data_IF_825582532985
#
_entry.id   IF_825582532985
#
_cell.length_a   1.000
_cell.length_b   1.000
_cell.length_c   1.000
_cell.angle_alpha   90.00
_cell.angle_beta   90.00
_cell.angle_gamma   90.00
#
_symmetry.space_group_name_H-M   'P 1'
#
loop_
_entity.id
_entity.type
_entity.pdbx_description
1 polymer ?
#
# COMPACT_ATOMS: atom_id res chain seq x y z
N UNK A 1 12.66 97.64 10.61
CA UNK A 1 12.53 97.56 9.08
C UNK A 1 13.35 96.24 8.72
N UNK A 2 13.12 95.60 7.85
CA UNK A 2 14.27 94.63 6.99
C UNK A 2 14.88 95.16 6.27
N UNK A 3 15.75 95.64 7.13
CA UNK A 3 17.05 96.09 6.03
C UNK A 3 17.41 95.13 5.01
N UNK A 4 17.52 95.31 4.05
CA UNK A 4 18.06 94.26 3.47
C UNK A 4 19.63 94.60 2.85
N UNK A 5 20.36 94.38 4.03
CA UNK A 5 22.08 94.44 4.37
C UNK A 5 22.30 92.73 3.90
N UNK A 6 23.85 93.13 3.42
CA UNK A 6 24.58 91.92 3.74
C UNK A 6 24.28 90.39 4.24
N UNK A 7 23.71 90.80 5.58
CA UNK A 7 23.43 89.82 6.52
C UNK A 7 22.74 88.69 6.24
N UNK A 8 21.20 89.49 5.51
CA UNK A 8 20.23 88.55 4.63
C UNK A 8 20.62 87.90 3.93
N UNK A 9 21.78 87.74 3.44
CA UNK A 9 22.72 87.00 2.21
C UNK A 9 22.97 85.88 3.02
N UNK A 10 23.96 86.16 3.91
CA UNK A 10 24.97 85.48 4.81
C UNK A 10 24.04 84.46 5.70
N UNK A 11 22.74 84.68 6.16
CA UNK A 11 21.80 83.94 6.91
C UNK A 11 20.99 82.87 5.80
N UNK A 12 20.75 83.58 4.37
CA UNK A 12 20.49 82.45 3.64
C UNK A 12 21.13 81.66 3.14
N UNK A 13 22.41 81.67 2.92
CA UNK A 13 23.94 80.75 2.76
C UNK A 13 23.75 80.09 3.99
N UNK A 14 23.77 80.44 5.24
CA UNK A 14 24.04 79.78 6.57
C UNK A 14 22.73 78.38 6.87
N UNK A 15 21.13 78.85 5.78
CA UNK A 15 19.97 77.76 5.81
C UNK A 15 20.25 77.30 4.67
N UNK A 16 20.77 77.51 3.44
CA UNK A 16 21.89 76.56 2.64
C UNK A 16 22.09 75.26 2.73
N UNK A 17 23.38 75.94 3.33
CA UNK A 17 23.92 75.03 4.07
C UNK A 17 23.44 74.41 5.09
N UNK A 18 22.92 74.44 6.10
CA UNK A 18 21.75 73.97 7.24
C UNK A 18 20.94 72.92 6.56
N UNK A 19 20.20 73.02 5.23
CA UNK A 19 19.35 72.11 4.75
C UNK A 19 20.30 71.08 3.77
N UNK A 20 21.23 71.20 3.15
CA UNK A 20 22.15 70.36 2.48
C UNK A 20 22.74 69.49 3.68
N UNK A 21 22.99 69.91 5.01
CA UNK A 21 23.47 69.10 5.91
C UNK A 21 22.29 68.05 6.42
N UNK A 22 21.42 69.07 6.46
CA UNK A 22 19.83 67.97 7.26
C UNK A 22 19.61 66.63 5.74
N UNK A 23 19.62 67.58 4.33
CA UNK A 23 19.55 66.09 3.76
C UNK A 23 19.99 65.01 3.43
N UNK A 24 21.76 65.03 3.68
CA UNK A 24 22.60 64.00 3.86
C UNK A 24 22.52 63.18 5.20
N UNK A 25 22.32 63.85 6.27
CA UNK A 25 22.18 63.62 8.31
C UNK A 25 20.81 62.72 8.17
N UNK A 26 19.73 63.39 7.74
CA UNK A 26 18.22 62.96 7.69
C UNK A 26 17.15 61.99 6.62
N UNK A 27 17.28 62.85 5.79
CA UNK A 27 16.13 62.89 4.62
C UNK A 27 16.84 61.63 3.84
N UNK A 28 18.07 61.45 3.72
CA UNK A 28 18.64 60.26 2.48
C UNK A 28 18.75 59.09 3.66
N UNK A 29 19.11 58.87 4.83
CA UNK A 29 18.80 57.59 5.52
C UNK A 29 17.43 57.43 6.17
N UNK A 30 16.85 58.33 6.43
CA UNK A 30 15.39 58.12 6.77
C UNK A 30 14.34 57.19 5.78
N UNK A 31 14.56 58.08 4.24
CA UNK A 31 14.20 57.69 2.99
C UNK A 31 14.61 56.14 2.57
N UNK A 32 15.78 55.96 2.91
CA UNK A 32 16.73 54.76 2.94
C UNK A 32 16.04 53.52 3.65
N UNK A 33 15.74 53.89 4.92
CA UNK A 33 15.24 52.71 6.33
C UNK A 33 13.58 52.72 5.65
N UNK A 34 13.15 53.85 5.53
CA UNK A 34 11.94 53.23 4.61
C UNK A 34 11.30 52.17 3.66
N UNK A 35 12.54 52.12 2.77
CA UNK A 35 12.47 51.46 1.42
C UNK A 35 12.76 50.44 1.85
N UNK A 36 13.74 50.12 2.82
CA UNK A 36 14.14 49.03 3.35
C UNK A 36 13.33 47.99 3.82
N UNK A 37 12.56 48.63 4.69
CA UNK A 37 11.42 48.41 5.86
C UNK A 37 10.50 47.41 4.96
N UNK A 38 9.95 48.39 3.82
CA UNK A 38 9.33 48.59 2.69
C UNK A 38 9.57 47.20 2.02
N UNK A 39 11.05 46.60 1.21
CA UNK A 39 11.48 45.55 0.59
C UNK A 39 11.02 44.31 1.57
N UNK A 40 11.62 44.60 2.66
CA UNK A 40 11.46 43.68 3.69
C UNK A 40 10.43 42.97 4.34
N UNK A 41 9.96 43.79 4.32
CA UNK A 41 7.71 43.61 4.39
C UNK A 41 7.21 42.37 3.07
N UNK A 42 7.69 43.15 1.82
CA UNK A 42 7.03 42.85 0.88
C UNK A 42 7.74 41.57 0.30
N UNK A 43 9.26 41.34 0.90
CA UNK A 43 9.82 39.64 0.66
C UNK A 43 8.84 38.75 1.61
N UNK A 44 8.75 39.21 2.60
CA UNK A 44 7.96 38.48 3.53
C UNK A 44 6.28 37.95 3.20
N UNK A 45 6.04 39.00 2.52
CA UNK A 45 4.68 38.66 1.72
C UNK A 45 4.49 37.34 0.63
N UNK A 46 6.03 37.72 -0.27
CA UNK A 46 6.14 37.19 -1.61
C UNK A 46 6.54 35.34 -0.84
N UNK A 47 7.32 35.17 0.37
CA UNK A 47 7.70 34.10 0.69
C UNK A 47 6.71 33.40 1.47
N UNK A 48 5.55 34.05 2.09
CA UNK A 48 4.33 33.12 2.53
C UNK A 48 3.53 32.79 1.22
N UNK A 49 3.36 33.49 0.12
CA UNK A 49 2.57 33.39 -0.76
C UNK A 49 3.15 32.02 -1.35
N UNK A 50 4.28 32.31 -1.84
CA UNK A 50 5.23 30.84 -2.18
C UNK A 50 5.22 29.70 -1.40
N UNK A 51 5.43 29.98 0.07
CA UNK A 51 5.02 28.79 1.10
C UNK A 51 3.63 27.84 1.05
N UNK A 52 2.60 29.12 0.96
CA UNK A 52 1.13 28.81 0.70
C UNK A 52 0.73 28.02 -0.34
N UNK A 53 1.78 28.15 -1.70
CA UNK A 53 1.81 27.40 -3.22
C UNK A 53 1.98 26.17 -3.06
N UNK A 54 3.51 25.77 -2.40
CA UNK A 54 4.16 24.60 -2.20
C UNK A 54 3.42 23.92 -1.02
N UNK A 55 3.01 24.54 -0.35
CA UNK A 55 1.61 23.36 0.69
C UNK A 55 0.70 23.19 -0.10
N UNK A 56 0.18 24.11 -0.72
CA UNK A 56 -1.12 23.20 -1.65
C UNK A 56 -0.51 21.90 -2.25
N UNK A 57 0.72 22.92 -3.34
CA UNK A 57 1.11 21.85 -4.24
C UNK A 57 1.36 19.97 -3.77
N UNK A 58 1.71 20.57 -2.18
CA UNK A 58 2.79 18.93 -1.80
C UNK A 58 1.26 18.51 -1.05
N UNK A 59 0.44 18.66 -0.52
CA UNK A 59 -1.33 18.61 -0.21
C UNK A 59 -1.80 17.96 -1.24
N UNK A 60 -1.75 18.74 -2.60
CA UNK A 60 -2.53 17.97 -3.56
C UNK A 60 -1.76 16.60 -3.94
N UNK A 61 -0.13 16.56 -4.49
CA UNK A 61 0.07 15.36 -4.16
C UNK A 61 0.33 14.21 -3.60
N UNK A 62 -0.02 14.54 -2.20
CA UNK A 62 0.25 13.70 -1.04
C UNK A 62 -1.26 12.69 -1.36
N UNK A 63 -2.50 13.50 -1.48
CA UNK A 63 -3.41 13.09 -2.01
C UNK A 63 -3.57 11.89 -3.32
N UNK A 64 -2.73 12.89 -4.09
CA UNK A 64 -3.27 11.67 -5.41
C UNK A 64 -2.05 10.45 -5.12
N UNK A 65 -1.39 10.61 -4.50
CA UNK A 65 -0.36 9.29 -3.88
C UNK A 65 -1.32 8.55 -3.31
N UNK A 66 -1.68 9.39 -2.41
CA UNK A 66 -2.95 8.01 -1.61
C UNK A 66 -3.95 7.52 -2.33
N UNK A 67 -4.29 7.76 -3.07
CA UNK A 67 -5.38 7.85 -4.09
C UNK A 67 -5.28 6.38 -4.34
N UNK A 68 -3.63 7.02 -5.55
CA UNK A 68 -3.01 5.50 -6.41
C UNK A 68 -2.57 4.68 -5.68
N UNK A 69 -1.88 4.65 -4.36
CA UNK A 69 -2.13 3.39 -3.18
C UNK A 69 -2.89 3.14 -3.06
N UNK A 70 -4.07 3.35 -2.69
CA UNK A 70 -5.26 2.64 -2.38
C UNK A 70 -5.94 1.98 -3.45
N UNK A 71 -6.00 2.42 -4.51
CA UNK A 71 -6.58 1.89 -5.97
C UNK A 71 -5.09 0.59 -5.91
N UNK A 72 -3.85 0.93 -6.56
CA UNK A 72 -2.81 -0.16 -6.51
C UNK A 72 -3.06 -1.50 -5.00
N UNK A 73 -3.45 -1.07 -3.96
CA UNK A 73 -3.60 -2.20 -3.19
C UNK A 73 -5.15 -2.90 -3.38
N UNK A 74 -6.24 -2.32 -3.63
CA UNK A 74 -7.54 -2.83 -3.93
C UNK A 74 -6.98 -3.83 -5.30
N UNK A 75 -6.43 -3.44 -6.19
CA UNK A 75 -6.17 -3.89 -7.72
C UNK A 75 -5.05 -5.47 -6.95
N UNK A 76 -4.39 -5.15 -5.97
CA UNK A 76 -3.55 -6.05 -5.82
C UNK A 76 -3.96 -7.27 -4.86
N UNK A 77 -5.16 -6.97 -3.71
CA UNK A 77 -5.74 -7.67 -3.21
C UNK A 77 -6.46 -8.72 -4.40
N UNK A 78 -7.26 -7.94 -5.39
CA UNK A 78 -8.18 -8.31 -6.20
C UNK A 78 -7.54 -9.37 -6.78
N UNK A 79 -6.34 -9.06 -7.43
CA UNK A 79 -5.73 -10.16 -8.01
C UNK A 79 -5.28 -11.60 -7.01
N UNK A 80 -5.01 -11.02 -5.68
CA UNK A 80 -4.68 -12.21 -4.89
C UNK A 80 -5.78 -13.06 -4.44
N UNK A 81 -6.94 -12.63 -4.99
CA UNK A 81 -8.49 -12.98 -4.31
C UNK A 81 -8.89 -13.99 -5.51
N UNK A 82 -7.84 -13.56 -6.73
CA UNK A 82 -8.45 -14.24 -8.07
C UNK A 82 -7.30 -15.53 -8.03
N UNK A 83 -5.86 -15.12 -7.78
CA UNK A 83 -5.15 -16.18 -7.71
C UNK A 83 -5.17 -17.31 -6.92
N UNK A 84 -5.54 -17.04 -5.48
CA UNK A 84 -5.97 -17.75 -4.62
C UNK A 84 -7.07 -19.00 -4.37
N UNK A 85 -8.20 -18.34 -5.67
CA UNK A 85 -9.08 -19.31 -5.97
C UNK A 85 -9.16 -20.44 -6.60
N UNK A 86 -7.92 -19.70 -8.06
CA UNK A 86 -7.50 -20.71 -9.26
C UNK A 86 -6.89 -21.97 -8.38
N UNK A 87 -6.01 -21.48 -7.15
CA UNK A 87 -5.47 -22.35 -7.17
C UNK A 87 -5.89 -23.34 -5.75
N UNK A 88 -6.91 -22.60 -5.23
CA UNK A 88 -8.22 -23.42 -4.27
C UNK A 88 -9.09 -24.54 -5.39
N UNK A 89 -8.97 -24.26 -6.30
CA UNK A 89 -9.86 -25.05 -7.28
C UNK A 89 -9.01 -25.92 -8.04
N UNK A 90 -7.77 -25.82 -8.42
CA UNK A 90 -6.96 -26.82 -8.66
C UNK A 90 -6.42 -27.87 -7.47
N UNK A 91 -6.06 -27.21 -6.21
CA UNK A 91 -5.88 -28.22 -4.98
C UNK A 91 -7.65 -29.06 -4.52
N UNK A 92 -8.68 -28.67 -4.99
CA UNK A 92 -10.05 -29.26 -4.85
C UNK A 92 -9.88 -30.48 -5.91
N UNK A 93 -9.01 -29.71 -7.39
CA UNK A 93 -9.74 -31.35 -8.37
C UNK A 93 -9.04 -32.36 -7.83
N UNK A 94 -7.53 -31.80 -7.44
CA UNK A 94 -6.52 -33.05 -7.55
C UNK A 94 -6.64 -33.74 -5.94
N UNK A 95 -7.28 -33.76 -4.86
CA UNK A 95 -7.98 -33.64 -4.18
C UNK A 95 -9.13 -34.90 -4.40
N UNK A 96 -10.09 -34.58 -5.27
CA UNK A 96 -11.04 -35.02 -5.83
C UNK A 96 -10.79 -36.41 -6.75
N UNK A 97 -9.92 -35.82 -7.48
CA UNK A 97 -9.32 -37.21 -8.48
C UNK A 97 -8.63 -38.16 -7.33
N UNK A 98 -7.93 -37.81 -6.23
CA UNK A 98 -7.15 -39.15 -5.45
C UNK A 98 -8.47 -39.44 -5.08
N UNK A 99 -9.54 -38.84 -4.23
CA UNK A 99 -10.43 -39.70 -3.42
C UNK A 99 -11.36 -40.53 -4.40
N UNK A 100 -11.57 -40.74 -6.22
CA UNK A 100 -11.84 -41.12 -6.53
C UNK A 100 -10.72 -42.35 -7.17
N UNK A 101 -9.82 -42.04 -7.00
CA UNK A 101 -8.83 -43.01 -7.17
C UNK A 101 -8.80 -44.44 -6.24
N UNK A 102 -8.79 -43.68 -5.02
CA UNK A 102 -8.71 -44.49 -3.67
C UNK A 102 -9.85 -45.45 -3.54
N UNK A 103 -10.92 -44.82 -3.98
CA UNK A 103 -12.29 -45.09 -3.85
C UNK A 103 -12.63 -46.37 -4.91
N UNK A 104 -11.29 -46.22 -6.27
CA UNK A 104 -11.60 -47.31 -7.40
C UNK A 104 -10.44 -48.36 -7.18
N UNK A 105 -9.42 -48.00 -6.98
CA UNK A 105 -8.64 -49.04 -5.69
C UNK A 105 -9.49 -50.23 -4.85
N UNK A 106 -10.39 -49.43 -3.87
CA UNK A 106 -10.78 -50.04 -2.53
C UNK A 106 -11.95 -51.01 -3.30
N UNK A 107 -12.71 -50.66 -4.57
CA UNK A 107 -13.73 -51.63 -5.43
C UNK A 107 -12.59 -52.85 -5.78
N UNK A 108 -11.46 -52.35 -6.57
CA UNK A 108 -10.71 -53.56 -7.55
C UNK A 108 -9.86 -54.32 -6.00
N UNK A 109 -9.86 -54.04 -5.19
CA UNK A 109 -9.55 -54.96 -3.86
C UNK A 109 -10.53 -55.87 -3.28
N UNK A 110 -11.86 -55.37 -3.48
CA UNK A 110 -13.01 -56.09 -2.98
C UNK A 110 -13.07 -56.89 -4.08
N UNK A 111 -13.33 -56.84 -5.76
CA UNK A 111 -13.55 -57.68 -6.16
C UNK A 111 -12.64 -59.09 -6.46
N UNK A 112 -10.97 -58.56 -6.36
CA UNK A 112 -10.31 -59.45 -6.00
C UNK A 112 -10.20 -60.45 -4.87
N UNK A 113 -10.45 -59.59 -3.93
CA UNK A 113 -10.95 -60.54 -2.47
C UNK A 113 -12.30 -61.38 -2.96
N UNK A 114 -12.98 -60.65 -3.09
CA UNK A 114 -14.40 -61.91 -3.71
C UNK A 114 -13.78 -63.07 -4.79
N UNK A 115 -13.37 -62.82 -5.39
CA UNK A 115 -12.84 -63.85 -6.52
C UNK A 115 -11.75 -64.95 -5.74
N UNK A 116 -10.88 -64.40 -4.97
CA UNK A 116 -9.99 -65.25 -4.28
C UNK A 116 -11.37 -66.07 -3.25
N UNK A 117 -11.89 -65.53 -2.63
CA UNK A 117 -12.73 -66.40 -1.49
C UNK A 117 -13.64 -67.50 -2.41
N UNK A 118 -14.21 -66.78 -3.57
CA UNK A 118 -14.77 -67.65 -4.20
C UNK A 118 -14.11 -69.23 -4.53
N UNK A 119 -13.16 -68.96 -5.00
CA UNK A 119 -12.47 -69.96 -5.51
C UNK A 119 -11.72 -71.01 -4.02
N UNK A 120 -11.29 -70.69 -3.39
CA UNK A 120 -10.98 -70.87 -2.11
C UNK A 120 -12.78 -71.58 -1.32
N UNK A 121 -13.75 -71.23 -1.25
CA UNK A 121 -14.86 -71.96 -1.26
C UNK A 121 -15.27 -73.45 -2.06
N UNK A 122 -14.54 -73.88 -3.12
CA UNK A 122 -14.51 -75.24 -3.25
C UNK A 122 -13.69 -76.32 -2.69
N UNK A 123 -12.59 -75.60 -2.24
CA UNK A 123 -11.43 -76.54 -1.36
C UNK A 123 -12.11 -76.73 0.06
N UNK A 124 -13.04 -75.61 0.89
CA UNK A 124 -13.40 -75.60 1.88
C UNK A 124 -14.91 -76.41 1.90
N UNK A 125 -15.55 -76.26 1.18
CA UNK A 125 -16.66 -77.59 0.90
C UNK A 125 -16.09 -78.90 0.69
N UNK A 126 -15.03 -79.18 -0.33
CA UNK A 126 -14.28 -80.57 -0.29
C UNK A 126 -13.60 -81.17 1.02
N UNK A 127 -13.04 -80.15 1.36
CA UNK A 127 -12.69 -80.06 2.71
C UNK A 127 -13.90 -80.91 4.04
N UNK A 128 -14.75 -79.84 4.01
CA UNK A 128 -16.59 -80.43 5.15
C UNK A 128 -16.71 -81.00 4.55
N UNK A 129 -16.71 -81.88 3.45
CA UNK A 129 -17.26 -83.15 2.60
C UNK A 129 -16.86 -84.00 3.97
N UNK A 130 -15.22 -84.14 2.81
CA UNK A 130 -14.36 -85.20 3.61
C UNK A 130 -14.44 -85.41 5.63
N UNK A 131 -14.97 -84.20 5.88
CA UNK A 131 -15.15 -84.65 7.55
C UNK A 131 -16.30 -85.03 7.72
N UNK A 132 -17.33 -84.29 7.24
CA UNK A 132 -18.67 -84.71 7.39
C UNK A 132 -18.46 -86.67 6.67
N UNK A 133 -18.33 -86.61 5.76
CA UNK A 133 -18.25 -88.23 5.56
C UNK A 133 -17.10 -88.85 6.29
N UNK A 134 -15.87 -88.54 6.94
CA UNK A 134 -15.21 -89.02 7.78
C UNK A 134 -15.94 -89.13 9.48
N UNK A 135 -16.77 -88.53 9.79
CA UNK A 135 -17.24 -88.33 10.74
C UNK A 135 -18.86 -89.11 10.32
N UNK A 136 -19.35 -89.59 9.58
CA UNK A 136 -20.25 -90.17 9.06
C UNK A 136 -19.97 -91.88 9.16
N UNK A 137 -18.95 -91.94 8.65
CA UNK A 137 -18.72 -93.28 8.59
C UNK A 137 -17.31 -93.91 9.72
N UNK A 138 -17.21 -92.85 10.55
CA UNK A 138 -16.45 -93.16 11.70
C UNK A 138 -17.17 -93.15 12.68
N UNK A 139 -18.62 -93.68 12.60
CA UNK A 139 -19.69 -93.47 13.50
C UNK A 139 -20.14 -94.22 14.14
N UNK A 140 -19.22 -95.50 13.86
CA UNK A 140 -19.90 -97.03 13.60
C UNK A 140 -18.66 -97.89 14.34
N UNK A 141 -17.85 -97.49 15.68
CA UNK A 141 -17.04 -98.24 16.44
C UNK A 141 -17.33 -97.52 18.28
#
# INVERSE_FOLDING_TARGET
MLSLDGTLVVQLINFVVFLAILNVIFFKPVGAAIARRRAYIDGLKHDIEQLQTDAKALRGQADERRVAARRDADEAVARGRVEAGKEADVIAAGAQERAMGIVGAAHAKVADELQAARADESRIVAALADELLGRALGGVA
#
